data_IF_393245816379
#
_entry.id   IF_393245816379
#
_cell.length_a   1.000
_cell.length_b   1.000
_cell.length_c   1.000
_cell.angle_alpha   90.00
_cell.angle_beta   90.00
_cell.angle_gamma   90.00
#
_symmetry.space_group_name_H-M   'P 1'
#
loop_
_entity.id
_entity.type
_entity.pdbx_description
1 polymer ?
#
# COMPACT_ATOMS: atom_id res chain seq x y z
N UNK A 1 32.22 13.57 -23.22
CA UNK A 1 31.21 12.58 -24.90
C UNK A 1 30.55 11.40 -24.19
N UNK A 2 29.44 12.04 -23.51
CA UNK A 2 28.66 10.90 -22.59
C UNK A 2 28.29 9.94 -24.09
N UNK A 3 28.67 8.35 -24.37
CA UNK A 3 27.76 7.86 -24.78
C UNK A 3 26.68 7.39 -24.56
N UNK A 4 25.25 7.74 -24.47
CA UNK A 4 23.95 6.99 -24.32
C UNK A 4 23.55 5.52 -24.21
N UNK A 5 24.11 4.75 -23.74
CA UNK A 5 24.22 3.39 -24.10
C UNK A 5 22.50 3.08 -24.00
N UNK A 6 22.27 2.76 -24.88
CA UNK A 6 20.90 2.29 -25.47
C UNK A 6 20.40 0.86 -24.56
N UNK A 7 19.61 1.68 -23.08
CA UNK A 7 18.94 0.44 -22.61
C UNK A 7 18.58 -0.85 -23.48
N UNK A 8 19.03 -1.44 -23.54
CA UNK A 8 18.88 -3.18 -24.06
C UNK A 8 17.74 -4.03 -22.87
N UNK A 9 16.29 -4.20 -23.14
CA UNK A 9 15.48 -4.86 -22.23
C UNK A 9 15.57 -5.96 -22.61
N UNK A 10 16.10 -6.87 -21.12
CA UNK A 10 15.65 -8.25 -21.38
C UNK A 10 13.97 -8.54 -21.04
N UNK A 11 13.31 -9.82 -22.13
CA UNK A 11 11.65 -9.96 -21.92
C UNK A 11 12.33 -11.56 -21.43
N UNK A 12 11.40 -11.96 -20.10
CA UNK A 12 11.08 -13.04 -19.56
C UNK A 12 9.61 -13.56 -19.83
N UNK A 13 10.10 -14.69 -20.71
CA UNK A 13 8.11 -14.96 -21.26
C UNK A 13 8.13 -16.12 -20.38
N UNK A 14 7.00 -16.76 -20.30
CA UNK A 14 6.34 -18.00 -20.02
C UNK A 14 6.30 -19.01 -21.18
N UNK A 15 5.82 -20.10 -21.05
CA UNK A 15 5.68 -21.56 -22.21
C UNK A 15 4.83 -20.86 -22.92
N UNK A 16 3.71 -20.02 -22.81
CA UNK A 16 2.75 -19.68 -23.57
C UNK A 16 2.99 -18.63 -24.69
N UNK A 17 4.11 -17.79 -24.58
CA UNK A 17 4.58 -16.20 -25.20
C UNK A 17 4.62 -15.20 -24.66
N UNK A 18 3.48 -15.17 -23.48
CA UNK A 18 3.60 -13.96 -22.68
C UNK A 18 4.94 -13.31 -21.79
N UNK A 19 4.64 -12.40 -21.93
CA UNK A 19 6.08 -11.49 -21.47
C UNK A 19 5.44 -11.45 -19.99
N UNK A 20 6.30 -12.03 -19.08
CA UNK A 20 6.03 -12.06 -17.50
C UNK A 20 6.83 -10.44 -17.06
N UNK A 21 8.04 -10.36 -17.09
CA UNK A 21 8.98 -9.35 -16.94
C UNK A 21 10.00 -9.40 -17.62
N UNK A 22 10.21 -7.49 -17.89
CA UNK A 22 11.03 -6.70 -18.43
C UNK A 22 12.14 -6.31 -17.34
N UNK A 23 13.32 -6.93 -17.77
CA UNK A 23 14.21 -5.97 -16.91
C UNK A 23 15.49 -5.30 -17.77
N UNK A 24 15.81 -4.06 -17.65
CA UNK A 24 17.35 -3.52 -17.96
C UNK A 24 18.13 -4.33 -18.09
N UNK A 25 19.02 -4.63 -19.37
CA UNK A 25 20.07 -5.32 -19.87
C UNK A 25 21.46 -4.96 -19.04
N UNK A 26 22.16 -5.66 -17.91
CA UNK A 26 23.34 -5.33 -17.56
C UNK A 26 24.49 -5.57 -18.28
N UNK A 27 25.89 -5.03 -18.78
CA UNK A 27 26.80 -5.65 -19.38
C UNK A 27 27.56 -6.09 -18.20
N UNK A 28 27.71 -5.22 -17.40
CA UNK A 28 29.24 -5.01 -15.91
C UNK A 28 29.42 -6.53 -15.14
N UNK A 29 30.70 -6.68 -15.17
CA UNK A 29 30.59 -7.85 -14.19
C UNK A 29 30.24 -7.56 -13.30
N UNK A 30 28.77 -9.18 -12.74
CA UNK A 30 29.08 -8.89 -11.15
C UNK A 30 27.51 -7.95 -10.62
N UNK A 31 27.35 -7.04 -11.66
CA UNK A 31 26.27 -5.93 -11.62
C UNK A 31 25.08 -7.34 -12.14
N UNK A 32 24.00 -6.94 -11.09
CA UNK A 32 22.70 -7.83 -10.91
C UNK A 32 21.66 -6.58 -10.34
N UNK A 33 20.75 -6.41 -11.57
CA UNK A 33 19.17 -5.22 -11.56
C UNK A 33 18.31 -6.34 -10.67
N UNK A 34 18.13 -5.87 -9.84
CA UNK A 34 16.74 -6.29 -9.27
C UNK A 34 15.52 -5.50 -9.68
N UNK A 35 14.42 -6.16 -9.60
CA UNK A 35 13.16 -5.67 -9.57
C UNK A 35 12.19 -6.03 -7.82
N UNK A 36 12.72 -4.96 -6.89
CA UNK A 36 12.19 -5.33 -5.47
C UNK A 36 11.14 -5.80 -5.13
N UNK A 37 9.58 -5.38 -6.10
CA UNK A 37 8.66 -5.35 -6.10
C UNK A 37 8.48 -7.34 -6.22
N UNK A 38 9.29 -8.04 -7.22
CA UNK A 38 9.26 -9.42 -7.44
C UNK A 38 9.83 -10.13 -6.06
N UNK A 39 10.48 -9.53 -5.25
CA UNK A 39 10.73 -10.46 -4.28
C UNK A 39 10.24 -10.29 -3.00
N UNK A 40 9.10 -9.48 -3.09
CA UNK A 40 8.23 -9.51 -1.79
C UNK A 40 7.54 -10.48 -1.13
N UNK A 41 7.12 -11.24 -2.18
CA UNK A 41 5.81 -12.50 -1.74
C UNK A 41 6.68 -13.41 -0.93
N UNK A 42 8.41 -13.57 -1.62
CA UNK A 42 8.90 -14.81 -0.93
C UNK A 42 9.46 -13.57 0.47
N UNK A 43 9.48 -12.37 0.59
CA UNK A 43 9.92 -11.60 1.90
C UNK A 43 9.04 -11.93 2.91
N UNK A 44 7.92 -11.98 2.50
CA UNK A 44 6.62 -12.09 2.95
C UNK A 44 6.57 -13.36 3.86
N UNK A 45 7.00 -14.56 3.26
CA UNK A 45 6.86 -15.76 3.66
C UNK A 45 8.44 -16.15 4.07
N UNK A 46 9.53 -15.56 3.82
CA UNK A 46 10.57 -15.67 5.04
C UNK A 46 11.10 -14.07 5.77
N UNK A 47 10.10 -13.49 6.56
CA UNK A 47 10.68 -12.57 7.03
C UNK A 47 11.49 -12.20 7.76
N UNK A 48 12.31 -12.94 8.53
CA UNK A 48 13.65 -12.75 8.82
C UNK A 48 15.13 -12.18 8.19
N UNK A 49 14.49 -12.72 6.34
CA UNK A 49 15.54 -12.39 5.51
C UNK A 49 15.42 -10.77 5.00
N UNK A 50 14.36 -9.87 5.27
CA UNK A 50 14.00 -8.90 5.62
C UNK A 50 15.55 -7.61 5.31
N UNK A 51 15.93 -7.98 6.35
CA UNK A 51 17.14 -7.05 6.80
C UNK A 51 18.35 -7.05 5.57
N UNK A 52 18.49 -8.18 5.39
CA UNK A 52 19.93 -8.96 4.35
C UNK A 52 19.16 -8.86 3.22
N UNK A 53 17.79 -8.32 2.39
CA UNK A 53 17.67 -8.81 1.16
C UNK A 53 18.13 -7.52 0.28
N UNK A 54 19.41 -8.57 -0.35
CA UNK A 54 20.20 -7.32 -1.43
C UNK A 54 19.09 -6.79 -2.22
N UNK A 55 18.28 -7.17 -2.95
CA UNK A 55 16.96 -6.45 -3.91
C UNK A 55 16.28 -4.70 -3.02
N UNK A 56 16.33 -5.12 -1.81
CA UNK A 56 16.21 -3.92 -1.07
C UNK A 56 17.18 -2.86 -0.73
N UNK A 57 17.99 -3.54 -0.77
CA UNK A 57 19.19 -2.78 0.00
C UNK A 57 19.38 -1.48 -0.67
N UNK A 58 19.27 -1.32 -2.20
CA UNK A 58 19.30 -0.34 -3.32
C UNK A 58 17.69 0.29 -3.66
N UNK A 59 16.72 -0.01 -2.96
CA UNK A 59 15.59 0.23 -2.92
C UNK A 59 15.09 1.48 -2.44
N UNK A 60 15.44 2.81 -3.08
CA UNK A 60 14.88 4.62 -3.11
C UNK A 60 13.60 4.34 -2.62
N UNK A 61 13.51 4.39 -1.18
CA UNK A 61 11.92 4.35 -0.61
C UNK A 61 11.62 5.64 -0.06
N UNK A 62 11.13 6.34 -0.20
CA UNK A 62 10.52 7.77 0.82
C UNK A 62 10.67 7.63 2.08
N UNK A 63 11.08 8.05 2.83
CA UNK A 63 11.75 8.08 4.63
C UNK A 63 10.04 7.56 5.12
N UNK A 64 9.11 8.29 4.89
CA UNK A 64 7.76 7.63 5.81
C UNK A 64 7.97 6.64 5.86
N UNK A 65 8.12 5.58 4.55
CA UNK A 65 8.48 4.54 4.65
C UNK A 65 9.36 3.80 5.97
N UNK A 66 10.48 4.11 6.40
CA UNK A 66 11.10 3.90 7.04
C UNK A 66 10.52 4.10 8.66
N UNK A 67 9.89 5.19 8.38
CA UNK A 67 9.07 6.03 10.05
C UNK A 67 7.97 4.76 9.59
N UNK A 68 7.28 4.02 8.90
CA UNK A 68 6.00 3.19 8.95
C UNK A 68 6.40 2.01 9.81
N UNK A 69 7.79 1.34 8.73
CA UNK A 69 8.54 0.36 9.03
C UNK A 69 8.87 0.11 11.01
N UNK A 70 9.35 1.36 11.32
CA UNK A 70 9.71 1.49 13.08
C UNK A 70 8.33 1.46 13.72
N UNK A 71 7.37 1.86 13.28
CA UNK A 71 6.60 1.80 13.77
C UNK A 71 5.42 0.77 14.20
N UNK A 72 5.64 0.12 13.17
CA UNK A 72 4.89 -1.51 12.71
C UNK A 72 5.90 -2.47 13.49
N UNK A 73 6.74 -2.65 13.61
CA UNK A 73 7.79 -2.95 14.61
C UNK A 73 7.91 -2.96 15.71
N UNK A 74 7.41 -1.59 16.08
CA UNK A 74 7.47 -1.30 17.55
C UNK A 74 6.20 -1.77 18.33
N UNK A 75 5.17 -2.06 17.20
CA UNK A 75 4.15 -2.48 18.05
C UNK A 75 3.83 -4.18 17.93
N UNK A 76 3.92 -4.58 16.76
CA UNK A 76 3.74 -5.78 16.52
C UNK A 76 5.37 -6.84 16.25
N UNK A 77 5.94 -5.89 16.46
CA UNK A 77 7.44 -7.36 16.32
C UNK A 77 7.56 -8.08 15.03
N UNK A 78 7.56 -9.58 15.23
CA UNK A 78 7.78 -10.25 13.55
C UNK A 78 6.55 -9.62 12.83
N UNK A 79 5.48 -9.79 13.49
CA UNK A 79 3.62 -9.34 12.75
C UNK A 79 4.37 -7.93 12.19
N UNK A 80 4.52 -7.53 13.08
CA UNK A 80 4.70 -5.78 11.98
C UNK A 80 5.70 -6.02 11.12
N UNK A 81 6.83 -6.41 11.08
CA UNK A 81 7.64 -6.43 9.89
C UNK A 81 6.59 -7.18 8.67
N UNK A 82 5.82 -8.61 8.88
CA UNK A 82 4.88 -9.24 8.15
C UNK A 82 4.28 -8.08 7.54
N UNK A 83 3.53 -7.47 8.03
CA UNK A 83 2.19 -5.88 7.90
C UNK A 83 3.71 -5.00 7.21
N UNK A 84 4.50 -4.54 7.13
CA UNK A 84 5.28 -3.78 6.43
C UNK A 84 5.43 -4.41 5.08
N UNK A 85 5.77 -5.22 5.28
CA UNK A 85 5.71 -6.08 3.35
C UNK A 85 4.40 -6.26 2.78
N UNK A 86 3.38 -6.48 3.75
CA UNK A 86 2.31 -6.21 2.80
C UNK A 86 1.88 -5.35 2.55
N UNK A 87 2.27 -4.08 2.87
CA UNK A 87 2.39 -2.64 2.20
C UNK A 87 2.94 -2.30 1.28
N UNK A 88 4.12 -2.88 1.31
CA UNK A 88 5.06 -2.54 0.50
C UNK A 88 4.65 -3.72 -0.94
N UNK A 89 3.78 -4.63 -0.73
CA UNK A 89 3.28 -5.50 -1.99
C UNK A 89 2.29 -4.97 -2.84
N UNK A 90 1.68 -3.82 -1.69
CA UNK A 90 0.51 -3.24 -2.54
C UNK A 90 1.00 -2.21 -3.75
N UNK A 91 2.25 -2.54 -3.67
CA UNK A 91 3.46 -1.63 -5.10
C UNK A 91 3.19 -2.74 -6.13
N UNK A 92 2.36 -3.89 -6.05
CA UNK A 92 2.32 -5.09 -6.84
C UNK A 92 0.84 -4.60 -7.97
N UNK A 93 0.39 -4.03 -7.50
CA UNK A 93 -0.98 -3.36 -7.98
C UNK A 93 -1.26 -1.76 -7.89
N UNK A 94 -0.60 -0.81 -7.22
CA UNK A 94 -0.69 0.41 -7.21
C UNK A 94 0.60 1.27 -7.41
N UNK A 95 1.07 2.26 -7.89
CA UNK A 95 1.88 3.29 -8.17
C UNK A 95 2.01 3.61 -6.64
N UNK A 96 3.54 3.96 -6.82
CA UNK A 96 4.37 4.29 -5.38
C UNK A 96 4.14 5.79 -5.39
N UNK A 97 3.29 6.63 -6.17
CA UNK A 97 3.29 7.88 -5.48
C UNK A 97 1.81 7.77 -4.72
N UNK A 98 1.00 7.13 -5.47
CA UNK A 98 -0.34 6.76 -4.63
C UNK A 98 0.04 5.74 -3.00
N UNK A 99 0.72 5.46 -3.11
CA UNK A 99 1.30 4.77 -1.80
C UNK A 99 2.14 5.55 -0.76
N UNK A 100 2.83 5.93 -1.49
CA UNK A 100 3.42 7.29 -0.48
C UNK A 100 2.38 8.36 0.26
N UNK A 101 1.51 8.31 -1.13
CA UNK A 101 0.18 9.55 -0.02
C UNK A 101 -0.94 9.07 0.75
N UNK A 102 -0.35 7.86 0.91
CA UNK A 102 -1.54 6.73 1.82
C UNK A 102 -0.82 6.43 2.64
N UNK A 103 0.58 6.48 2.69
CA UNK A 103 1.82 5.98 3.94
C UNK A 103 1.49 7.77 4.71
N UNK A 104 1.88 8.28 4.14
CA UNK A 104 1.96 9.61 4.60
C UNK A 104 0.68 10.12 5.42
N UNK A 105 -0.37 9.92 5.04
CA UNK A 105 -1.92 10.08 5.66
C UNK A 105 -2.15 9.39 6.59
N UNK A 106 -1.54 7.72 6.89
CA UNK A 106 -1.71 6.90 8.11
C UNK A 106 -0.71 7.35 8.84
N UNK A 107 0.32 7.56 8.49
CA UNK A 107 1.21 8.15 9.61
C UNK A 107 0.62 9.73 10.27
N UNK A 108 -0.14 10.61 10.14
CA UNK A 108 -0.35 11.65 10.18
C UNK A 108 -1.58 11.37 11.09
N UNK A 109 -2.70 10.18 10.18
CA UNK A 109 -3.55 9.79 11.39
C UNK A 109 -3.19 8.76 12.42
N UNK A 110 -1.91 8.63 12.78
CA UNK A 110 -2.04 7.62 13.98
C UNK A 110 -2.31 5.81 13.30
N UNK A 111 -2.94 5.71 12.32
CA UNK A 111 -3.60 4.37 11.67
C UNK A 111 -2.87 3.90 11.29
N UNK A 112 -1.59 3.20 12.20
CA UNK A 112 -0.77 2.37 11.28
C UNK A 112 -0.79 1.17 11.58
N UNK A 113 -1.34 0.59 10.34
CA UNK A 113 -1.91 -0.77 9.75
C UNK A 113 -1.73 -1.15 8.28
N UNK A 114 -1.59 -2.50 8.35
CA UNK A 114 -1.88 -2.48 6.93
C UNK A 114 -3.28 -2.53 5.96
N UNK A 115 -4.19 -3.04 6.72
CA UNK A 115 -5.95 -2.51 6.26
C UNK A 115 -5.80 -1.40 5.96
N UNK A 116 -5.47 -0.26 7.13
CA UNK A 116 -5.58 1.10 6.85
C UNK A 116 -4.86 2.21 5.88
N UNK A 117 -3.75 1.66 5.69
CA UNK A 117 -3.30 1.91 3.84
C UNK A 117 -3.80 1.38 3.31
N UNK A 118 -4.20 0.26 3.35
CA UNK A 118 -4.90 -0.14 1.93
C UNK A 118 -5.96 0.53 1.47
N UNK A 119 -7.09 0.71 2.84
CA UNK A 119 -8.62 1.57 2.17
C UNK A 119 -7.70 2.65 2.34
N UNK A 120 -6.77 3.51 2.40
CA UNK A 120 -6.57 4.96 1.58
C UNK A 120 -6.00 4.73 0.88
N UNK A 121 -4.83 3.94 0.24
CA UNK A 121 -4.61 3.62 -1.57
C UNK A 121 -5.87 3.52 -1.95
N UNK A 122 -6.66 2.49 -1.57
CA UNK A 122 -8.13 2.34 -2.54
C UNK A 122 -8.71 3.48 -2.46
N UNK A 123 -9.27 4.17 -1.73
CA UNK A 123 -10.30 6.00 -1.40
C UNK A 123 -9.77 6.68 -2.26
N UNK A 124 -8.05 6.51 -2.38
CA UNK A 124 -7.49 7.61 -3.65
C UNK A 124 -7.53 7.04 -5.00
N UNK A 125 -7.10 6.07 -5.48
CA UNK A 125 -7.27 5.12 -6.52
C UNK A 125 -9.22 5.57 -7.30
N UNK A 126 -9.81 5.00 -6.32
CA UNK A 126 -11.05 4.58 -6.96
C UNK A 126 -11.56 5.66 -7.09
N UNK A 127 -11.26 7.26 -6.73
CA UNK A 127 -11.82 8.76 -6.58
C UNK A 127 -13.38 8.49 -6.53
N UNK A 128 -13.86 8.44 -5.11
CA UNK A 128 -15.24 7.87 -4.84
C UNK A 128 -16.25 8.97 -5.78
N UNK A 129 -16.87 7.35 -6.25
CA UNK A 129 -18.30 7.73 -7.56
C UNK A 129 -19.08 9.38 -6.74
N UNK A 130 -18.83 10.18 -7.72
CA UNK A 130 -19.42 11.21 -7.84
C UNK A 130 -21.13 11.04 -6.82
N UNK A 131 -21.28 11.71 -5.31
CA UNK A 131 -22.72 11.38 -5.09
C UNK A 131 -24.04 11.22 -6.25
N UNK A 132 -24.34 10.03 -6.13
CA UNK A 132 -25.13 9.70 -6.72
C UNK A 132 -26.73 10.59 -6.76
N UNK A 133 -26.89 11.65 -7.54
CA UNK A 133 -27.98 12.38 -7.24
C UNK A 133 -29.18 11.86 -8.00
N UNK A 134 -30.08 11.59 -6.45
CA UNK A 134 -30.88 11.18 -6.14
C UNK A 134 -32.34 11.62 -6.80
N UNK A 135 -31.83 13.16 -7.59
CA UNK A 135 -33.04 13.77 -8.05
C UNK A 135 -33.41 12.97 -9.39
N UNK A 136 -31.91 12.58 -9.91
CA UNK A 136 -32.38 11.69 -11.05
C UNK A 136 -33.22 10.43 -11.42
N UNK A 137 -33.48 10.45 -9.87
CA UNK A 137 -34.43 8.54 -9.87
C UNK A 137 -36.02 8.88 -8.90
N UNK A 138 -37.11 9.89 -9.62
CA UNK A 138 -37.72 10.74 -9.07
C UNK A 138 -38.48 9.19 -8.28
N UNK A 139 -38.65 7.67 -8.10
CA UNK A 139 -39.41 6.52 -8.16
C UNK A 139 -38.78 5.90 -6.53
N UNK A 140 -37.39 6.63 -6.06
CA UNK A 140 -36.09 6.17 -5.11
C UNK A 140 -37.51 6.66 -4.08
N UNK A 141 -37.53 5.84 -3.02
CA UNK A 141 -37.92 5.98 -1.75
C UNK A 141 -36.95 7.02 -0.80
N UNK A 142 -37.64 8.53 -0.66
CA UNK A 142 -36.38 9.33 0.61
C UNK A 142 -36.37 8.58 1.96
N UNK A 143 -35.21 7.89 1.91
CA UNK A 143 -35.46 7.40 3.57
C UNK A 143 -34.73 8.53 4.43
N UNK A 144 -35.55 9.00 5.15
CA UNK A 144 -35.54 10.41 5.94
C UNK A 144 -34.74 9.50 7.49
N UNK A 145 -33.27 9.11 6.99
CA UNK A 145 -32.30 8.66 8.65
C UNK A 145 -32.17 10.00 9.55
N UNK A 146 -33.48 10.11 10.40
CA UNK A 146 -32.85 10.92 11.35
C UNK A 146 -31.69 10.57 12.01
N UNK A 147 -30.66 11.66 12.40
CA UNK A 147 -29.23 11.85 12.93
C UNK A 147 -29.62 11.59 14.26
N UNK A 148 -29.39 10.48 14.32
CA UNK A 148 -29.38 10.42 16.40
C UNK A 148 -27.79 11.10 16.87
N UNK A 149 -27.97 11.85 17.71
CA UNK A 149 -27.28 12.68 18.70
C UNK A 149 -26.44 11.93 19.83
N UNK A 150 -25.00 12.09 20.33
CA UNK A 150 -24.43 10.95 20.74
C UNK A 150 -25.21 11.76 22.21
N UNK A 151 -25.84 12.68 22.51
CA UNK A 151 -26.69 13.03 23.25
C UNK A 151 -27.98 12.25 23.91
N UNK A 152 -28.25 11.55 23.23
CA UNK A 152 -29.74 10.73 23.02
C UNK A 152 -29.39 9.35 23.79
N UNK A 153 -28.08 9.08 23.84
CA UNK A 153 -27.15 7.58 24.49
C UNK A 153 -26.63 7.96 25.95
N UNK A 154 -26.24 9.28 26.31
CA UNK A 154 -25.65 9.60 27.59
C UNK A 154 -26.39 9.35 28.20
N UNK A 155 -28.14 8.87 29.06
CA UNK A 155 -29.15 8.26 30.11
C UNK A 155 -28.31 7.09 30.27
N UNK A 156 -27.48 6.22 28.79
CA UNK A 156 -27.18 4.88 29.41
C UNK A 156 -25.68 4.56 29.72
N UNK A 157 -24.95 5.67 29.99
CA UNK A 157 -23.51 5.83 29.99
C UNK A 157 -23.82 6.51 31.75
N UNK A 158 -24.50 7.27 32.01
CA UNK A 158 -24.97 8.03 33.38
C UNK A 158 -25.45 7.05 34.49
N UNK A 159 -25.83 6.17 33.99
CA UNK A 159 -26.23 4.58 34.88
C UNK A 159 -28.16 5.19 35.84
N UNK A 160 -28.45 6.69 35.39
CA UNK A 160 -29.82 6.97 36.14
C UNK A 160 -30.61 6.52 35.03
N UNK A 161 -30.90 4.72 35.57
CA UNK A 161 -32.22 4.32 35.30
C UNK A 161 -33.84 4.88 36.30
N UNK A 162 -34.49 5.29 35.67
CA UNK A 162 -35.78 5.06 36.11
C UNK A 162 -36.66 4.47 36.72
#
# INVERSE_FOLDING_TARGET
MQFKRKTQISKVMNSGGDVIARHPRCYDREDMIFDPVHYLPLLEKKIGALDQAAPLAEWDLPAEFHTLRRLMEARLLKAGRREYVQVLRLLETFDLGDLHVAVKTALRMGAVGFDAIKHLVLCRVEKRPPKLDLDVYPYLPRANVGTTSPASYMCLVSGDAA
#
